data_IF_163493013209
#
_entry.id   IF_163493013209
#
_cell.length_a   1.000
_cell.length_b   1.000
_cell.length_c   1.000
_cell.angle_alpha   90.00
_cell.angle_beta   90.00
_cell.angle_gamma   90.00
#
_symmetry.space_group_name_H-M   'P 1'
#
loop_
_entity.id
_entity.type
_entity.pdbx_description
1 polymer ?
#
# COMPACT_ATOMS: atom_id res chain seq x y z
N UNK A 1 -27.50 7.00 -11.81
CA UNK A 1 -26.42 6.22 -11.24
C UNK A 1 -25.33 6.18 -12.29
N UNK A 2 -24.76 6.87 -12.64
CA UNK A 2 -23.82 6.77 -13.85
C UNK A 2 -23.30 5.42 -13.80
N UNK A 3 -22.87 4.73 -14.69
CA UNK A 3 -22.11 3.19 -14.59
C UNK A 3 -20.96 3.44 -14.59
N UNK A 4 -20.31 4.40 -14.56
CA UNK A 4 -18.90 4.86 -14.97
C UNK A 4 -18.23 5.03 -13.48
N UNK A 5 -19.64 5.59 -12.23
CA UNK A 5 -18.84 5.98 -10.69
C UNK A 5 -18.54 4.72 -10.68
N UNK A 6 -19.01 3.35 -10.43
CA UNK A 6 -19.10 2.03 -10.05
C UNK A 6 -18.09 1.54 -10.88
N UNK A 7 -17.42 1.90 -12.20
CA UNK A 7 -16.65 1.39 -12.91
C UNK A 7 -15.03 1.62 -12.09
N UNK A 8 -14.81 3.19 -11.54
CA UNK A 8 -13.67 3.18 -11.04
C UNK A 8 -13.64 2.52 -9.65
N UNK A 9 -14.81 2.99 -8.69
CA UNK A 9 -15.08 1.84 -7.99
C UNK A 9 -14.21 0.31 -7.56
N UNK A 10 -14.90 -0.57 -8.85
CA UNK A 10 -14.25 -1.71 -8.78
C UNK A 10 -12.91 -1.58 -9.78
N UNK A 11 -12.20 -0.77 -10.23
CA UNK A 11 -11.48 -1.16 -10.63
C UNK A 11 -10.12 -1.15 -9.97
N UNK A 12 -10.44 -0.04 -8.85
CA UNK A 12 -9.97 0.69 -7.08
C UNK A 12 -9.92 -0.67 -6.25
N UNK A 13 -11.07 -1.35 -6.94
CA UNK A 13 -10.89 -2.56 -5.94
C UNK A 13 -10.60 -4.09 -5.92
N UNK A 14 -10.40 -3.82 -7.49
CA UNK A 14 -9.83 -5.06 -8.11
C UNK A 14 -8.18 -5.36 -7.90
N UNK A 15 -7.56 -3.61 -7.99
CA UNK A 15 -6.69 -3.46 -8.28
C UNK A 15 -5.73 -4.13 -7.22
N UNK A 16 -6.44 -2.59 -5.59
CA UNK A 16 -6.16 -3.41 -4.35
C UNK A 16 -6.17 -4.85 -4.03
N UNK A 17 -7.53 -5.48 -4.52
CA UNK A 17 -7.94 -6.68 -4.03
C UNK A 17 -6.27 -7.60 -4.64
N UNK A 18 -5.76 -7.81 -5.78
CA UNK A 18 -4.45 -8.60 -6.28
C UNK A 18 -3.54 -7.90 -5.53
N UNK A 19 -2.90 -6.98 -5.23
CA UNK A 19 -2.00 -6.35 -4.61
C UNK A 19 -2.01 -7.57 -3.30
N UNK A 20 -3.30 -7.18 -2.57
CA UNK A 20 -3.62 -8.09 -1.39
C UNK A 20 -3.45 -9.28 -1.53
N UNK A 21 -4.04 -10.16 -2.88
CA UNK A 21 -3.30 -11.67 -3.56
C UNK A 21 -1.70 -11.70 -3.04
N UNK A 22 -1.05 -10.82 -4.21
CA UNK A 22 0.30 -11.05 -4.06
C UNK A 22 0.90 -10.78 -2.23
N UNK A 23 0.46 -10.30 -1.79
CA UNK A 23 0.78 -10.10 -0.36
C UNK A 23 0.73 -11.07 0.40
N UNK A 24 -0.40 -11.82 -0.03
CA UNK A 24 -0.98 -13.43 0.98
C UNK A 24 -0.22 -14.38 0.62
N UNK A 25 0.74 -14.19 -0.98
CA UNK A 25 0.58 -15.55 -1.37
C UNK A 25 2.43 -15.58 -1.16
N UNK A 26 2.53 -14.21 -1.50
CA UNK A 26 4.44 -14.30 -1.81
C UNK A 26 4.80 -13.36 -0.49
N UNK A 27 4.20 -12.16 -0.29
CA UNK A 27 5.19 -11.45 0.34
C UNK A 27 5.28 -12.19 1.94
N UNK A 28 3.95 -12.07 2.30
CA UNK A 28 3.40 -12.86 3.65
C UNK A 28 4.38 -13.78 4.63
N UNK A 29 4.33 -14.84 3.68
CA UNK A 29 5.18 -15.97 3.98
C UNK A 29 6.41 -15.41 3.87
N UNK A 30 7.25 -14.81 3.37
CA UNK A 30 8.86 -14.44 2.86
C UNK A 30 8.65 -13.63 4.67
N UNK A 31 7.89 -12.11 4.59
CA UNK A 31 8.38 -11.54 5.70
C UNK A 31 8.16 -12.91 7.44
N UNK A 32 7.10 -13.45 7.72
CA UNK A 32 6.80 -14.25 8.44
C UNK A 32 8.18 -15.02 8.75
N UNK A 33 9.13 -15.67 7.50
CA UNK A 33 10.13 -15.92 7.84
C UNK A 33 11.45 -15.26 7.80
N UNK A 34 11.61 -14.54 7.66
CA UNK A 34 12.49 -13.45 8.07
C UNK A 34 12.41 -13.00 9.22
N UNK A 35 11.41 -12.68 10.35
CA UNK A 35 10.87 -12.16 11.12
C UNK A 35 11.43 -13.47 12.05
N UNK A 36 11.14 -14.50 12.39
CA UNK A 36 11.29 -15.52 12.87
C UNK A 36 12.36 -15.85 13.18
N UNK A 37 13.54 -15.77 12.06
CA UNK A 37 14.68 -15.74 12.33
C UNK A 37 15.44 -14.90 12.67
N UNK A 38 14.82 -13.41 12.67
CA UNK A 38 15.09 -12.50 13.44
C UNK A 38 15.12 -12.43 14.84
N UNK A 39 14.03 -13.59 15.11
CA UNK A 39 13.80 -13.36 16.79
C UNK A 39 14.56 -14.61 17.38
N UNK A 40 14.69 -15.39 16.35
CA UNK A 40 15.92 -16.41 16.76
C UNK A 40 17.51 -16.15 17.67
N UNK A 41 17.31 -15.07 16.42
CA UNK A 41 19.25 -14.25 16.90
C UNK A 41 18.92 -13.37 18.04
N UNK A 42 17.67 -12.82 18.20
CA UNK A 42 17.30 -11.61 19.37
C UNK A 42 17.46 -12.80 20.59
N UNK A 43 16.72 -13.76 20.47
CA UNK A 43 16.22 -14.40 21.63
C UNK A 43 17.89 -15.33 22.05
N UNK A 44 18.71 -15.71 21.42
CA UNK A 44 19.76 -15.91 21.63
C UNK A 44 20.79 -15.20 22.09
N UNK A 45 20.96 -13.38 21.49
CA UNK A 45 21.94 -12.61 22.14
C UNK A 45 21.27 -12.28 23.35
N UNK A 46 19.78 -12.44 23.60
CA UNK A 46 19.37 -11.90 25.00
C UNK A 46 19.90 -12.99 26.19
N UNK A 47 19.55 -14.30 25.63
CA UNK A 47 20.28 -15.34 26.45
C UNK A 47 21.55 -14.90 27.43
N UNK A 48 22.34 -14.47 26.79
CA UNK A 48 23.93 -13.93 27.29
C UNK A 48 23.30 -12.67 28.57
N UNK A 49 24.02 -13.17 29.46
CA UNK A 49 23.80 -12.21 31.12
C UNK A 49 25.26 -10.96 31.01
N UNK A 50 26.58 -11.28 30.22
CA UNK A 50 26.90 -10.39 30.37
C UNK A 50 27.40 -9.63 29.08
N UNK A 51 27.07 -8.38 29.42
CA UNK A 51 27.20 -7.59 27.93
C UNK A 51 28.64 -7.87 27.50
N UNK A 52 29.62 -7.90 28.01
CA UNK A 52 30.87 -7.62 27.21
C UNK A 52 30.96 -9.25 26.49
N UNK A 53 30.17 -10.25 26.57
CA UNK A 53 29.70 -11.64 25.70
C UNK A 53 28.69 -11.30 24.89
N UNK A 54 27.38 -10.64 24.98
CA UNK A 54 26.54 -10.19 24.28
C UNK A 54 27.12 -9.13 23.15
N UNK A 55 28.01 -8.92 23.14
CA UNK A 55 28.59 -7.74 22.09
C UNK A 55 29.50 -8.57 20.79
N UNK A 56 30.23 -9.05 21.83
CA UNK A 56 31.04 -10.13 20.72
C UNK A 56 30.10 -11.52 19.78
N UNK A 57 28.77 -11.91 20.75
CA UNK A 57 28.29 -12.43 19.39
C UNK A 57 27.42 -11.68 18.83
N UNK A 58 27.28 -10.48 19.02
CA UNK A 58 26.61 -9.83 18.12
C UNK A 58 27.23 -9.21 17.20
N UNK A 59 28.55 -9.40 17.55
CA UNK A 59 29.27 -8.44 15.89
C UNK A 59 29.54 -9.85 15.51
N UNK A 60 30.15 -10.95 15.71
CA UNK A 60 29.95 -12.24 14.52
C UNK A 60 28.91 -12.42 14.30
N UNK A 61 27.46 -12.20 14.51
CA UNK A 61 26.37 -12.29 13.85
C UNK A 61 25.73 -11.13 13.40
N UNK A 62 26.21 -9.66 13.20
CA UNK A 62 25.64 -8.69 13.00
C UNK A 62 25.53 -8.72 11.33
N UNK A 63 26.14 -9.09 10.94
CA UNK A 63 26.13 -9.34 8.91
C UNK A 63 25.48 -10.15 8.73
N UNK A 64 24.86 -11.23 9.15
CA UNK A 64 23.47 -11.60 9.02
C UNK A 64 22.43 -11.08 9.72
N UNK A 65 22.14 -10.53 10.68
CA UNK A 65 21.06 -9.91 11.30
C UNK A 65 21.09 -8.55 10.06
N UNK A 66 21.73 -7.88 9.79
CA UNK A 66 22.14 -6.87 8.35
C UNK A 66 21.46 -7.33 7.35
N UNK A 67 21.28 -8.36 6.92
CA UNK A 67 21.18 -9.08 5.22
C UNK A 67 19.35 -9.66 5.53
N UNK A 68 19.53 -9.87 6.97
CA UNK A 68 17.34 -10.72 6.84
C UNK A 68 16.81 -8.86 7.73
N UNK A 69 17.67 -8.06 7.98
CA UNK A 69 16.70 -6.70 8.06
C UNK A 69 16.77 -6.31 6.42
N UNK A 70 17.67 -6.26 5.94
CA UNK A 70 17.89 -5.53 4.42
C UNK A 70 16.53 -6.36 3.39
N UNK A 71 16.44 -7.67 3.69
CA UNK A 71 15.01 -8.52 3.40
C UNK A 71 13.86 -8.23 3.83
N UNK A 72 13.80 -7.72 5.01
CA UNK A 72 12.27 -7.03 5.68
C UNK A 72 12.37 -5.75 4.94
N UNK A 73 12.66 -5.32 4.91
CA UNK A 73 12.90 -3.55 4.07
C UNK A 73 12.64 -3.90 2.77
N UNK A 74 13.21 -4.93 2.24
CA UNK A 74 13.00 -4.98 0.13
C UNK A 74 11.68 -5.35 0.73
N UNK A 75 11.60 -6.36 1.35
CA UNK A 75 9.55 -6.70 0.51
C UNK A 75 8.86 -5.99 1.33
N UNK A 76 9.14 -5.04 2.23
CA UNK A 76 8.11 -4.11 2.45
C UNK A 76 7.81 -2.98 1.67
N UNK A 77 9.16 -2.52 0.98
CA UNK A 77 9.21 -1.81 0.08
C UNK A 77 8.40 -2.29 -1.50
N UNK A 78 8.74 -3.51 -1.59
CA UNK A 78 8.40 -4.07 -2.83
C UNK A 78 6.60 -4.31 -3.14
N UNK A 79 5.93 -4.46 -1.69
CA UNK A 79 4.59 -3.66 -1.34
C UNK A 79 3.88 -2.83 -2.39
N UNK A 80 5.19 -1.66 -1.19
CA UNK A 80 5.02 0.32 -2.05
C UNK A 80 4.92 0.57 -3.34
N UNK A 81 6.30 -0.80 -3.57
CA UNK A 81 6.38 -0.32 -5.45
C UNK A 81 5.00 -0.87 -5.91
N UNK A 82 4.66 -2.22 -5.69
CA UNK A 82 3.36 -2.48 -6.05
C UNK A 82 1.93 -1.94 -6.24
N UNK A 83 1.69 -1.18 -5.20
CA UNK A 83 0.93 -0.43 -5.19
C UNK A 83 1.01 0.76 -5.86
N UNK A 84 1.72 0.89 -6.03
CA UNK A 84 2.16 2.59 -6.73
C UNK A 84 2.17 2.32 -8.26
N UNK A 85 2.77 0.89 -8.44
CA UNK A 85 2.51 0.85 -10.02
C UNK A 85 1.40 0.68 -10.34
N UNK A 86 0.45 -0.12 -9.66
CA UNK A 86 -1.09 -0.68 -9.83
C UNK A 86 -1.59 0.78 -9.78
N UNK A 87 -1.39 2.03 -8.85
CA UNK A 87 -1.96 3.32 -8.84
C UNK A 87 -1.74 3.97 -10.57
N UNK A 88 -0.25 3.87 -10.98
CA UNK A 88 -0.42 4.71 -12.09
C UNK A 88 -1.04 4.18 -13.27
N UNK A 89 -1.02 2.99 -13.33
CA UNK A 89 -1.92 2.03 -14.44
C UNK A 89 -3.38 2.11 -14.29
N UNK A 90 -4.11 2.68 -13.53
CA UNK A 90 -5.48 2.91 -12.68
C UNK A 90 -5.53 4.42 -13.44
N UNK A 91 -4.91 5.07 -12.59
CA UNK A 91 -4.71 6.66 -12.70
C UNK A 91 -4.76 6.68 -14.93
N UNK A 92 -3.90 6.04 -15.51
CA UNK A 92 -4.15 5.95 -16.72
C UNK A 92 -5.00 5.88 -16.81
N UNK A 93 -5.61 4.71 -17.33
CA UNK A 93 -6.83 3.96 -17.64
C UNK A 93 -7.84 4.74 -17.29
N UNK A 94 -8.36 5.51 -16.41
CA UNK A 94 -9.47 6.60 -15.87
C UNK A 94 -9.47 7.57 -16.44
N UNK A 95 -8.12 8.62 -16.77
CA UNK A 95 -7.99 9.86 -17.19
C UNK A 95 -8.14 9.94 -18.85
N UNK A 96 -7.81 8.48 -19.39
CA UNK A 96 -8.34 8.36 -20.64
C UNK A 96 -9.59 7.80 -21.18
N UNK A 97 -9.92 6.96 -20.41
CA UNK A 97 -10.91 6.02 -21.01
C UNK A 97 -12.78 6.11 -20.40
N UNK A 98 -12.19 7.07 -19.31
CA UNK A 98 -13.73 7.49 -18.14
C UNK A 98 -14.05 8.68 -17.93
N UNK A 99 -14.60 9.20 -18.87
CA UNK A 99 -15.21 10.55 -18.82
C UNK A 99 -16.24 10.81 -17.60
N UNK A 100 -16.03 10.82 -16.52
CA UNK A 100 -16.73 10.91 -15.26
C UNK A 100 -17.27 12.77 -15.01
N UNK A 101 -18.30 12.92 -14.80
CA UNK A 101 -18.97 14.51 -14.41
C UNK A 101 -19.60 14.51 -13.02
N UNK A 102 -18.80 14.46 -12.03
CA UNK A 102 -19.44 14.69 -10.62
C UNK A 102 -20.00 16.23 -10.73
N UNK A 103 -20.96 16.43 -10.13
CA UNK A 103 -22.04 17.21 -9.39
C UNK A 103 -21.95 17.77 -8.31
N UNK A 104 -21.65 19.14 -7.76
CA UNK A 104 -21.79 19.43 -6.50
C UNK A 104 -23.08 19.90 -5.88
N UNK A 105 -24.03 20.21 -4.75
CA UNK A 105 -25.27 20.79 -4.52
C UNK A 105 -24.94 22.29 -4.54
N UNK A 106 -23.50 22.67 -4.52
CA UNK A 106 -23.23 24.03 -4.48
C UNK A 106 -22.58 24.56 -4.89
N UNK A 107 -21.52 25.85 -5.19
CA UNK A 107 -20.66 26.36 -5.72
C UNK A 107 -20.00 26.51 -4.55
N UNK A 108 -18.30 25.93 -5.20
CA UNK A 108 -16.88 26.20 -4.29
C UNK A 108 -16.58 26.84 -5.74
N UNK A 109 -15.72 27.95 -5.04
CA UNK A 109 -14.90 28.86 -6.03
C UNK A 109 -14.24 28.13 -6.87
N UNK A 110 -12.82 27.97 -7.44
CA UNK A 110 -12.02 27.57 -7.50
C UNK A 110 -12.08 25.84 -8.23
N UNK A 111 -13.16 25.44 -7.95
CA UNK A 111 -13.18 23.69 -7.61
C UNK A 111 -14.94 23.26 -8.29
N UNK A 112 -15.38 24.50 -8.75
CA UNK A 112 -16.38 24.17 -9.78
C UNK A 112 -16.53 24.84 -10.74
N UNK A 113 -17.51 24.79 -11.72
CA UNK A 113 -18.23 24.98 -12.83
C UNK A 113 -19.24 25.21 -13.14
N UNK A 114 -20.61 26.18 -13.48
CA UNK A 114 -21.77 25.61 -13.46
C UNK A 114 -21.97 26.06 -14.64
N UNK A 115 -22.28 24.69 -15.08
CA UNK A 115 -22.89 23.94 -16.30
C UNK A 115 -24.18 23.68 -16.33
N UNK A 116 -25.21 24.09 -16.91
CA UNK A 116 -26.85 24.28 -17.14
C UNK A 116 -27.76 23.76 -15.58
N UNK A 117 -27.06 25.00 -14.67
CA UNK A 117 -27.37 24.87 -13.38
C UNK A 117 -26.95 24.06 -12.22
N UNK A 118 -26.17 23.17 -12.78
CA UNK A 118 -25.56 22.01 -11.83
C UNK A 118 -23.57 22.68 -12.07
N UNK A 119 -23.21 22.72 -10.28
CA UNK A 119 -21.71 22.92 -10.31
C UNK A 119 -21.23 21.54 -10.46
N UNK A 120 -20.33 21.12 -11.99
CA UNK A 120 -19.48 20.28 -12.08
C UNK A 120 -18.19 20.74 -11.41
N UNK A 121 -17.61 19.25 -10.91
CA UNK A 121 -16.52 19.33 -10.03
C UNK A 121 -14.77 19.44 -11.22
N UNK A 122 -14.42 20.46 -10.93
CA UNK A 122 -12.89 20.53 -12.37
C UNK A 122 -12.33 19.59 -11.92
N UNK A 123 -11.71 17.87 -12.59
CA UNK A 123 -11.09 17.36 -12.58
C UNK A 123 -11.83 16.37 -11.85
N UNK A 124 -13.07 16.48 -11.94
CA UNK A 124 -14.06 14.96 -11.05
C UNK A 124 -13.42 13.72 -11.12
N UNK A 125 -13.14 13.54 -12.58
CA UNK A 125 -12.28 11.94 -12.72
C UNK A 125 -11.44 11.53 -11.73
N UNK A 126 -10.63 12.49 -11.32
CA UNK A 126 -8.78 12.61 -10.83
C UNK A 126 -9.30 12.30 -9.75
N UNK A 127 -10.32 13.33 -8.98
CA UNK A 127 -10.86 13.92 -7.05
C UNK A 127 -11.28 12.22 -6.74
N UNK A 128 -12.63 11.43 -7.73
CA UNK A 128 -12.97 10.99 -7.59
C UNK A 128 -11.89 9.33 -7.45
N UNK A 129 -10.98 9.01 -7.94
CA UNK A 129 -10.19 7.85 -8.18
C UNK A 129 -9.26 8.18 -7.09
N UNK A 130 -9.18 9.35 -6.77
CA UNK A 130 -7.98 9.74 -5.53
C UNK A 130 -9.09 8.99 -4.13
N UNK A 131 -10.21 9.55 -4.25
CA UNK A 131 -10.68 8.96 -3.11
C UNK A 131 -11.15 7.35 -2.97
N UNK A 132 -11.75 6.62 -4.05
CA UNK A 132 -11.80 5.48 -4.10
C UNK A 132 -10.31 4.92 -3.92
N UNK A 133 -9.01 4.91 -4.35
CA UNK A 133 -7.88 3.99 -4.20
C UNK A 133 -7.23 4.87 -2.53
N UNK A 134 -8.01 5.61 -2.32
CA UNK A 134 -7.54 5.82 -0.59
C UNK A 134 -8.35 5.06 0.47
N UNK A 135 -9.63 4.48 -0.13
CA UNK A 135 -10.54 4.18 0.60
C UNK A 135 -9.87 2.18 0.34
N UNK A 136 -9.75 1.95 -0.28
CA UNK A 136 -9.21 0.57 -0.76
C UNK A 136 -8.07 0.50 -0.39
N UNK A 137 -7.10 1.68 0.02
CA UNK A 137 -5.35 1.32 0.09
C UNK A 137 -5.22 0.40 1.40
N UNK A 138 -5.82 0.65 2.85
CA UNK A 138 -5.87 -0.62 3.99
C UNK A 138 -6.01 -2.05 3.74
N UNK A 139 -6.68 -2.16 2.53
CA UNK A 139 -6.63 -3.60 2.09
C UNK A 139 -5.42 -4.45 1.55
N UNK A 140 -4.63 -3.50 0.86
CA UNK A 140 -3.57 -3.69 0.09
C UNK A 140 -2.22 -3.72 1.16
N UNK A 141 -2.23 -3.03 1.83
CA UNK A 141 -1.06 -2.51 2.81
C UNK A 141 -1.59 -3.21 4.12
N UNK A 142 -2.12 -4.39 3.75
CA UNK A 142 -2.12 -5.18 5.54
C UNK A 142 -0.91 -5.49 5.76
N UNK A 143 -0.55 -5.58 6.72
CA UNK A 143 0.82 -6.09 7.43
C UNK A 143 0.10 -7.18 8.10
N UNK A 144 1.66 -8.07 8.16
CA UNK A 144 1.57 -9.24 9.16
C UNK A 144 0.64 -9.12 10.44
N UNK A 145 0.30 -9.47 11.01
CA UNK A 145 -0.46 -9.36 12.65
C UNK A 145 0.31 -10.24 13.46
N UNK A 146 1.31 -9.20 14.28
CA UNK A 146 2.09 -9.47 15.16
C UNK A 146 2.22 -11.20 16.04
N UNK A 147 2.79 -12.41 15.47
CA UNK A 147 2.96 -13.30 16.40
C UNK A 147 3.33 -12.89 17.34
#
# INVERSE_FOLDING_TARGET
MNLDFFLILLISFFSNFIIFLIYKFFIEKRLIRVMSILRQYDDRINRITSNKRKEKVYKKIYKQIKSYNSSLYFYSFLQSILLLVFYFIDLFLILEYIPIKVFLPFYIPFLTININQKYEILGSNLILFILSFVLFTPLSLKRPKDI
#
